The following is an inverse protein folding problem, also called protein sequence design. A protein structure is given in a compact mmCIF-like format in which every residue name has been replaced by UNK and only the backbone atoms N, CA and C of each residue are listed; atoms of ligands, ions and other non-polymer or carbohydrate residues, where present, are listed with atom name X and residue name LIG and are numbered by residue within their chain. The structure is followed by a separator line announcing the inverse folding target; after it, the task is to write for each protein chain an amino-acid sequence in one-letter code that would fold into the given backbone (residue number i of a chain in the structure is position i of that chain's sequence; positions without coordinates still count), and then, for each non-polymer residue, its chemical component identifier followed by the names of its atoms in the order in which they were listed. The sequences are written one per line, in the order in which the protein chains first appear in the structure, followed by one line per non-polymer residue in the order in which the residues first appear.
data_IF_545006134728
#
_entry.id   IF_545006134728
#
_cell.length_a   1.000
_cell.length_b   1.000
_cell.length_c   1.000
_cell.angle_alpha   90.00
_cell.angle_beta   90.00
_cell.angle_gamma   90.00
#
_symmetry.space_group_name_H-M   'P 1'
#
loop_
_entity.id
_entity.type
_entity.pdbx_description
1 polymer ?
#
# COMPACT_ATOMS: atom_id res chain seq x y z
N UNK A 1 -15.73 2.21 -31.27
CA UNK A 1 -14.85 2.29 -29.75
C UNK A 1 -15.48 3.44 -28.94
N UNK A 2 -15.88 2.93 -27.81
CA UNK A 2 -16.38 3.93 -26.68
C UNK A 2 -15.07 5.04 -26.78
N UNK A 3 -15.38 6.39 -27.25
CA UNK A 3 -14.51 7.66 -26.35
C UNK A 3 -13.57 7.70 -25.40
N UNK A 4 -14.50 7.63 -24.59
CA UNK A 4 -13.87 7.59 -22.81
C UNK A 4 -13.04 6.56 -22.89
N UNK A 5 -12.85 5.48 -23.08
CA UNK A 5 -11.85 4.11 -22.90
C UNK A 5 -10.80 4.57 -23.27
N UNK A 6 -10.90 5.18 -24.92
CA UNK A 6 -9.85 5.59 -25.59
C UNK A 6 -9.11 6.92 -24.77
N UNK A 7 -9.42 7.90 -24.34
CA UNK A 7 -9.48 9.20 -23.13
C UNK A 7 -8.24 8.51 -22.18
N UNK A 8 -9.20 7.18 -21.59
CA UNK A 8 -8.62 6.97 -20.36
C UNK A 8 -7.23 6.34 -20.45
N UNK A 9 -7.09 5.42 -21.53
CA UNK A 9 -5.74 4.53 -21.93
C UNK A 9 -4.92 6.13 -22.65
N UNK A 10 -5.36 6.77 -22.98
CA UNK A 10 -3.91 8.15 -23.79
C UNK A 10 -3.34 8.60 -22.04
N UNK A 11 -4.46 9.25 -21.57
CA UNK A 11 -3.83 9.59 -20.37
C UNK A 11 -3.81 8.82 -19.46
N UNK A 12 -3.05 7.49 -19.54
CA UNK A 12 -3.05 5.95 -18.42
C UNK A 12 -3.46 6.57 -17.25
N UNK A 13 -4.84 6.19 -17.64
CA UNK A 13 -5.74 6.33 -16.25
C UNK A 13 -6.37 5.14 -16.17
N UNK A 14 -5.37 4.04 -16.00
CA UNK A 14 -5.68 2.40 -15.49
C UNK A 14 -6.29 2.03 -14.82
N UNK A 15 -6.54 2.31 -13.49
CA UNK A 15 -7.36 2.05 -12.37
C UNK A 15 -8.74 2.76 -12.70
N UNK A 16 -9.19 3.72 -13.37
CA UNK A 16 -10.44 3.99 -14.37
C UNK A 16 -11.21 2.80 -14.99
N UNK A 17 -9.98 2.64 -16.39
CA UNK A 17 -10.52 2.26 -17.21
C UNK A 17 -10.86 0.73 -17.42
N UNK A 18 -10.02 0.01 -15.89
CA UNK A 18 -10.73 -1.36 -15.58
C UNK A 18 -12.18 -1.18 -14.71
N UNK A 19 -12.19 -0.08 -13.83
CA UNK A 19 -12.91 -0.22 -13.09
C UNK A 19 -14.45 0.28 -13.51
N UNK A 20 -14.44 0.84 -14.54
CA UNK A 20 -14.96 1.69 -15.35
C UNK A 20 -16.27 1.27 -15.57
N UNK A 21 -16.88 -0.10 -15.70
CA UNK A 21 -18.38 -0.66 -16.51
C UNK A 21 -18.85 -1.32 -14.45
N UNK A 22 -17.90 -1.71 -13.85
CA UNK A 22 -18.14 -2.00 -12.11
C UNK A 22 -18.92 -0.37 -11.56
N UNK A 23 -17.76 0.58 -11.60
CA UNK A 23 -18.19 1.65 -10.89
C UNK A 23 -19.87 2.53 -11.62
N UNK A 24 -19.68 2.21 -12.61
CA UNK A 24 -21.42 2.52 -13.37
C UNK A 24 -22.04 1.85 -13.02
N UNK A 25 -22.52 0.32 -13.03
CA UNK A 25 -23.57 -0.07 -12.06
C UNK A 25 -23.68 -0.29 -11.31
N UNK A 26 -22.07 -0.13 -10.31
CA UNK A 26 -22.92 0.90 -8.95
C UNK A 26 -23.23 1.93 -8.54
N UNK A 27 -23.32 2.58 -9.26
CA UNK A 27 -23.70 3.59 -9.24
C UNK A 27 -25.69 4.04 -9.65
N UNK A 28 -25.72 3.40 -10.72
CA UNK A 28 -27.06 3.33 -10.93
C UNK A 28 -27.78 2.32 -9.63
N UNK A 29 -27.26 1.08 -8.95
CA UNK A 29 -27.76 0.41 -8.02
C UNK A 29 -27.44 1.07 -6.89
N UNK A 30 -27.13 2.04 -6.58
CA UNK A 30 -26.86 3.18 -5.18
C UNK A 30 -27.51 4.17 -5.46
N UNK A 31 -28.26 4.91 -6.67
CA UNK A 31 -28.50 5.86 -6.54
C UNK A 31 -27.51 6.98 -6.75
N UNK A 32 -26.48 6.79 -6.87
CA UNK A 32 -24.91 7.92 -6.44
C UNK A 32 -25.28 9.37 -7.56
N UNK A 33 -24.91 10.17 -6.77
CA UNK A 33 -24.71 11.56 -7.38
C UNK A 33 -23.64 11.33 -8.35
N UNK A 34 -23.81 12.44 -9.57
CA UNK A 34 -22.87 12.63 -10.67
C UNK A 34 -21.48 12.99 -10.03
N UNK A 35 -21.27 13.52 -9.05
CA UNK A 35 -20.01 14.22 -8.39
C UNK A 35 -19.51 13.00 -6.91
N UNK A 36 -20.15 12.27 -6.51
CA UNK A 36 -20.01 10.75 -6.01
C UNK A 36 -19.18 9.87 -7.27
N UNK A 37 -19.87 9.88 -8.32
CA UNK A 37 -19.09 8.84 -9.07
C UNK A 37 -17.68 9.20 -9.61
N UNK A 38 -18.04 10.72 -10.29
CA UNK A 38 -16.62 10.97 -10.12
C UNK A 38 -15.26 10.72 -9.04
N UNK A 39 -16.13 10.94 -8.12
CA UNK A 39 -15.00 10.85 -6.74
C UNK A 39 -14.41 9.32 -6.58
N UNK A 40 -15.23 8.35 -6.98
CA UNK A 40 -15.27 6.91 -6.56
C UNK A 40 -14.00 6.37 -8.02
N UNK A 41 -14.29 7.27 -8.89
CA UNK A 41 -13.71 6.76 -9.96
C UNK A 41 -11.97 7.30 -9.60
N UNK A 42 -12.06 8.52 -9.47
CA UNK A 42 -10.86 9.28 -8.89
C UNK A 42 -9.86 8.36 -8.00
N UNK A 43 -10.85 8.15 -7.20
CA UNK A 43 -10.15 7.32 -5.96
C UNK A 43 -9.59 6.36 -6.27
N UNK A 44 -10.27 5.37 -7.51
CA UNK A 44 -9.69 3.78 -7.63
C UNK A 44 -8.69 4.02 -8.56
N UNK A 45 -8.41 5.36 -9.41
CA UNK A 45 -6.71 5.83 -10.05
C UNK A 45 -5.99 5.97 -9.23
N UNK A 46 -6.87 6.71 -7.99
CA UNK A 46 -5.19 6.98 -6.46
C UNK A 46 -4.65 5.94 -6.42
N UNK A 47 -5.66 4.93 -6.03
CA UNK A 47 -5.17 3.57 -5.35
C UNK A 47 -4.42 2.88 -6.24
N UNK A 48 -4.68 2.59 -7.45
CA UNK A 48 -4.07 2.00 -8.55
C UNK A 48 -2.74 2.33 -8.59
N UNK A 49 -2.66 3.96 -8.86
CA UNK A 49 -1.04 4.84 -8.64
C UNK A 49 -0.05 4.70 -7.30
N UNK A 50 -1.06 4.43 -6.18
CA UNK A 50 -0.22 4.30 -4.94
C UNK A 50 0.09 2.76 -5.26
N UNK A 51 -0.72 2.03 -4.98
CA UNK A 51 -0.50 0.52 -5.60
C UNK A 51 0.97 -0.36 -6.58
N UNK A 52 1.11 0.74 -7.49
CA UNK A 52 2.16 0.37 -8.43
C UNK A 52 2.99 0.81 -8.43
N UNK A 53 3.15 2.25 -7.72
CA UNK A 53 3.97 3.04 -6.49
C UNK A 53 5.08 2.43 -5.87
N UNK A 54 3.91 1.13 -4.93
CA UNK A 54 4.76 0.27 -4.23
C UNK A 54 5.42 -0.69 -4.56
N UNK A 55 4.64 -1.67 -5.45
CA UNK A 55 5.28 -2.01 -6.06
C UNK A 55 6.58 -2.25 -6.90
N UNK A 56 6.77 -1.03 -7.70
CA UNK A 56 7.94 -0.83 -8.14
C UNK A 56 8.43 -0.32 -6.79
N UNK A 57 8.73 0.18 -5.94
CA UNK A 57 9.92 0.65 -5.13
C UNK A 57 9.96 -0.61 -4.77
N UNK A 58 9.41 -1.71 -3.87
CA UNK A 58 9.27 -2.87 -3.45
C UNK A 58 10.29 -3.77 -4.72
N UNK A 59 10.29 -4.08 -6.05
CA UNK A 59 10.97 -4.38 -7.09
C UNK A 59 12.56 -3.96 -6.91
N UNK A 60 12.76 -2.45 -6.59
CA UNK A 60 13.56 -1.79 -6.67
C UNK A 60 14.49 -2.24 -5.42
N UNK A 61 14.17 -2.47 -4.54
CA UNK A 61 14.52 -2.64 -2.93
C UNK A 61 15.73 -3.35 -2.94
N UNK A 62 15.34 -4.44 -3.89
CA UNK A 62 16.20 -5.79 -4.29
C UNK A 62 16.49 -6.53 -2.86
N UNK A 63 15.46 -6.33 -1.93
CA UNK A 63 15.46 -7.61 -0.66
C UNK A 63 15.20 -8.89 -1.03
N UNK A 64 16.03 -9.70 -0.52
CA UNK A 64 15.99 -11.01 -0.75
C UNK A 64 14.65 -11.92 -0.44
N UNK A 65 13.84 -11.42 0.32
CA UNK A 65 12.57 -11.58 0.97
C UNK A 65 11.55 -10.45 1.06
N UNK A 66 10.40 -11.38 1.13
CA UNK A 66 9.12 -10.46 1.18
C UNK A 66 9.09 -10.53 2.79
N UNK A 67 9.54 -9.82 3.44
CA UNK A 67 8.97 -10.55 4.96
C UNK A 67 8.22 -8.91 5.70
N UNK A 68 7.14 -9.33 6.00
CA UNK A 68 6.11 -8.38 6.87
C UNK A 68 6.09 -8.53 8.41
N UNK A 69 5.79 -7.38 9.06
CA UNK A 69 6.08 -7.54 10.88
C UNK A 69 4.30 -8.64 11.24
N UNK A 70 3.94 -9.34 10.53
CA UNK A 70 2.93 -9.96 10.90
C UNK A 70 3.83 -11.62 11.18
N UNK A 71 4.53 -11.59 10.06
CA UNK A 71 5.47 -12.52 9.96
C UNK A 71 7.00 -13.11 11.23
N UNK A 72 6.81 -11.54 11.85
CA UNK A 72 7.79 -11.99 13.12
C UNK A 72 7.55 -12.79 14.26
N UNK A 73 7.98 -13.79 14.19
CA UNK A 73 8.27 -14.67 15.42
C UNK A 73 8.67 -14.40 16.75
N UNK A 74 7.59 -13.40 17.44
CA UNK A 74 8.27 -13.24 18.54
C UNK A 74 8.56 -14.57 19.51
N UNK A 75 8.54 -15.42 19.69
CA UNK A 75 8.23 -16.91 20.33
C UNK A 75 9.99 -17.34 19.87
N UNK A 76 10.78 -16.65 19.31
CA UNK A 76 12.15 -16.80 18.40
C UNK A 76 13.03 -15.75 19.20
N UNK A 77 12.43 -14.33 19.57
CA UNK A 77 13.23 -13.50 20.25
C UNK A 77 12.26 -12.81 21.57
N UNK A 78 12.05 -13.62 23.17
CA UNK A 78 11.43 -13.37 23.82
C UNK A 78 12.00 -12.04 25.15
N UNK A 79 13.27 -11.65 24.58
CA UNK A 79 12.92 -10.18 25.16
C UNK A 79 12.85 -9.21 24.63
N UNK A 80 12.25 -9.33 23.36
CA UNK A 80 11.87 -8.47 22.52
C UNK A 80 10.13 -7.51 22.70
N UNK A 81 10.12 -6.54 23.45
CA UNK A 81 8.29 -6.38 24.31
C UNK A 81 7.74 -6.21 22.38
N UNK A 82 6.79 -6.73 22.20
CA UNK A 82 6.01 -7.16 20.64
C UNK A 82 5.11 -5.54 20.85
N UNK A 83 4.77 -4.52 22.68
CA UNK A 83 4.21 -3.38 21.84
C UNK A 83 4.93 -2.03 21.65
N UNK A 84 6.10 -2.45 21.17
CA UNK A 84 7.74 -1.81 21.43
C UNK A 84 7.63 -2.19 19.65
N UNK A 85 7.25 -3.10 19.46
CA UNK A 85 7.46 -2.95 17.46
C UNK A 85 6.52 -3.11 16.92
N UNK A 86 5.55 -3.10 17.52
CA UNK A 86 3.97 -2.77 17.05
C UNK A 86 3.64 -1.12 17.14
N UNK A 87 4.69 0.11 18.19
CA UNK A 87 4.69 1.33 17.66
C UNK A 87 5.39 1.54 17.04
N UNK A 88 6.36 0.60 16.67
CA UNK A 88 7.38 1.12 15.38
C UNK A 88 6.81 0.84 13.99
N UNK A 89 5.92 0.01 13.90
CA UNK A 89 5.21 -0.31 12.99
C UNK A 89 4.06 1.12 12.52
N UNK A 90 3.71 1.50 13.38
CA UNK A 90 2.71 2.66 13.35
C UNK A 90 3.49 3.93 12.27
N UNK A 91 5.25 3.54 12.72
CA UNK A 91 5.53 4.69 11.94
C UNK A 91 5.85 6.41 12.82
N UNK A 92 5.24 6.30 13.96
CA UNK A 92 4.90 7.70 14.47
C UNK A 92 6.10 8.09 14.87
N UNK A 93 7.26 7.29 15.14
CA UNK A 93 8.55 7.80 15.07
C UNK A 93 9.15 8.73 14.07
N UNK A 94 8.96 8.63 13.18
CA UNK A 94 8.82 9.39 12.14
C UNK A 94 8.49 11.19 11.98
N UNK A 95 7.32 11.13 12.80
CA UNK A 95 6.70 12.05 13.08
C UNK A 95 7.35 12.92 14.01
N UNK A 96 7.71 11.85 14.99
CA UNK A 96 8.00 12.71 16.38
C UNK A 96 9.68 12.78 16.24
N UNK A 97 10.06 12.77 15.18
CA UNK A 97 11.50 12.78 14.42
C UNK A 97 12.71 11.97 15.92
N UNK A 98 12.15 10.94 16.43
CA UNK A 98 12.59 9.65 17.26
C UNK A 98 13.49 9.26 16.09
N UNK A 99 14.48 8.65 16.42
CA UNK A 99 15.52 7.27 15.90
C UNK A 99 15.63 6.53 16.81
N UNK A 100 15.11 5.72 16.23
CA UNK A 100 14.97 3.77 16.42
C UNK A 100 16.69 3.07 15.76
N UNK A 101 16.83 2.60 16.82
CA UNK A 101 18.55 1.68 16.50
C UNK A 101 18.00 0.04 17.39
N UNK A 102 18.07 -0.41 16.60
CA UNK A 102 18.28 -2.19 16.71
C UNK A 102 19.61 -2.63 17.21
N UNK A 103 19.60 -3.18 18.39
CA UNK A 103 20.92 -3.72 18.43
C UNK A 103 20.61 -5.09 19.17
N UNK A 104 21.58 -5.78 18.71
CA UNK A 104 21.30 -7.73 19.49
C UNK A 104 22.66 -8.36 18.32
N UNK A 105 23.22 -9.30 18.97
CA UNK A 105 23.97 -10.32 18.44
C UNK A 105 23.75 -11.29 17.18
N UNK A 106 24.86 -11.14 16.58
CA UNK A 106 24.38 -11.63 15.10
C UNK A 106 23.65 -12.84 14.88
N UNK A 107 22.51 -12.89 13.82
CA UNK A 107 22.12 -14.04 13.80
C UNK A 107 20.48 -13.56 14.68
N UNK A 108 20.31 -12.55 15.59
CA UNK A 108 19.30 -12.20 15.98
C UNK A 108 17.77 -11.40 14.97
N UNK A 109 18.41 -11.57 13.75
CA UNK A 109 17.36 -10.81 13.04
C UNK A 109 17.59 -9.14 12.75
N UNK A 110 18.36 -8.83 13.11
CA UNK A 110 18.99 -7.41 12.91
C UNK A 110 19.54 -6.92 11.72
N UNK A 111 20.53 -8.28 11.41
CA UNK A 111 21.15 -8.13 9.76
C UNK A 111 20.22 -9.30 8.82
N UNK A 112 19.56 -8.66 7.91
CA UNK A 112 19.02 -8.98 6.88
C UNK A 112 20.28 -9.21 5.70
N UNK A 113 21.00 -10.26 5.42
CA UNK A 113 21.88 -10.31 3.99
C UNK A 113 20.88 -11.04 3.14
#
# INVERSE_FOLDING_TARGET
MNIVRQRLRDFKLSGIYNSLDERINYAKEKNLSYLEVIELLLEDEANNRRDNSYKKRQGKSKLPYYKTIEEFDFAFQPSIDKRTINDCATCQFIKEKKNIVFIGEPGTGNYAK
#
